data_IF_668458701457
#
_entry.id   IF_668458701457
#
_cell.length_a   1.000
_cell.length_b   1.000
_cell.length_c   1.000
_cell.angle_alpha   90.00
_cell.angle_beta   90.00
_cell.angle_gamma   90.00
#
_symmetry.space_group_name_H-M   'P 1'
#
loop_
_entity.id
_entity.type
_entity.pdbx_description
1 polymer ?
#
# COMPACT_ATOMS: atom_id res chain seq x y z
N UNK A 1 -35.07 -20.94 3.80
CA UNK A 1 -34.03 -20.73 3.10
C UNK A 1 -33.94 -19.61 3.34
N UNK A 2 -33.43 -18.79 4.11
CA UNK A 2 -32.70 -17.44 4.28
C UNK A 2 -31.48 -17.35 5.97
N UNK A 3 -30.64 -16.92 4.89
CA UNK A 3 -29.18 -16.90 6.28
C UNK A 3 -27.59 -17.08 5.43
N UNK A 4 -27.75 -17.06 4.58
CA UNK A 4 -26.31 -17.04 3.64
C UNK A 4 -26.32 -15.79 3.06
N UNK A 5 -26.89 -14.67 3.32
CA UNK A 5 -26.19 -13.44 3.14
C UNK A 5 -25.64 -12.70 4.38
N UNK A 6 -25.48 -12.32 4.91
CA UNK A 6 -25.04 -11.79 6.66
C UNK A 6 -23.44 -12.59 7.03
N UNK A 7 -23.07 -13.49 6.86
CA UNK A 7 -21.63 -13.79 6.89
C UNK A 7 -20.71 -13.26 6.19
N UNK A 8 -21.12 -13.31 4.29
CA UNK A 8 -20.25 -12.86 3.48
C UNK A 8 -19.92 -10.76 3.40
N UNK A 9 -21.16 -10.78 4.08
CA UNK A 9 -20.42 -9.07 4.35
C UNK A 9 -19.77 -8.71 5.61
N UNK A 10 -20.09 -9.02 6.68
CA UNK A 10 -18.67 -9.90 7.94
C UNK A 10 -17.26 -9.61 7.22
N UNK A 11 -17.29 -10.66 6.16
CA UNK A 11 -15.63 -11.13 6.10
C UNK A 11 -15.14 -10.05 5.08
N UNK A 12 -15.88 -9.12 4.44
CA UNK A 12 -15.37 -8.30 3.41
C UNK A 12 -15.29 -6.79 4.52
N UNK A 13 -15.56 -6.81 5.73
CA UNK A 13 -15.23 -5.07 6.72
C UNK A 13 -13.74 -5.84 7.58
N UNK A 14 -13.25 -7.29 7.27
CA UNK A 14 -12.10 -7.53 7.92
C UNK A 14 -11.12 -6.95 7.35
N UNK A 15 -9.86 -6.46 8.65
CA UNK A 15 -8.22 -5.68 7.80
C UNK A 15 -7.86 -6.46 6.92
N UNK A 16 -6.95 -6.08 6.19
CA UNK A 16 -5.73 -6.78 5.18
C UNK A 16 -4.97 -7.51 6.57
N UNK A 17 -4.67 -8.30 6.46
CA UNK A 17 -3.08 -9.62 6.59
C UNK A 17 -1.98 -8.75 5.82
N UNK A 18 -1.20 -8.62 6.47
CA UNK A 18 0.54 -8.17 6.11
C UNK A 18 1.22 -9.72 5.86
N UNK A 19 1.63 -10.00 4.52
CA UNK A 19 2.28 -10.74 4.04
C UNK A 19 3.55 -10.51 4.45
N UNK A 20 4.76 -10.87 4.51
CA UNK A 20 6.03 -10.99 4.95
C UNK A 20 6.59 -12.17 3.87
N UNK A 21 7.78 -12.15 3.48
CA UNK A 21 8.99 -13.53 3.01
C UNK A 21 9.33 -13.91 4.41
N UNK A 22 10.18 -14.93 4.46
CA UNK A 22 10.75 -15.76 5.54
C UNK A 22 11.79 -14.73 6.15
N UNK A 23 12.01 -13.93 5.66
CA UNK A 23 13.19 -13.33 6.13
C UNK A 23 12.49 -11.90 6.75
N UNK A 24 11.31 -11.94 6.79
CA UNK A 24 10.44 -10.28 7.10
C UNK A 24 10.42 -9.20 6.57
N UNK A 25 10.59 -9.34 5.27
CA UNK A 25 10.71 -8.28 4.23
C UNK A 25 8.93 -8.44 3.85
N UNK A 26 8.58 -7.11 4.60
CA UNK A 26 6.68 -6.57 3.75
C UNK A 26 6.57 -7.36 1.71
N UNK A 27 5.58 -7.63 1.47
CA UNK A 27 5.66 -7.90 0.39
C UNK A 27 4.03 -7.50 0.03
N UNK A 28 3.28 -7.94 0.55
CA UNK A 28 1.77 -7.66 0.04
C UNK A 28 0.52 -7.36 0.82
N UNK A 29 -0.53 -7.28 1.11
CA UNK A 29 -1.74 -7.16 1.48
C UNK A 29 -2.39 -8.43 1.23
N UNK A 30 -3.11 -8.97 1.99
CA UNK A 30 -3.64 -10.52 1.73
C UNK A 30 -4.68 -10.43 2.44
N UNK A 31 -5.62 -11.51 1.73
CA UNK A 31 -7.33 -11.83 2.81
C UNK A 31 -7.05 -12.61 3.85
N UNK A 32 -7.64 -12.49 4.50
CA UNK A 32 -8.17 -13.40 5.78
C UNK A 32 -8.20 -15.15 4.47
N UNK A 33 -9.19 -15.24 3.78
CA UNK A 33 -9.54 -16.42 3.37
C UNK A 33 -8.04 -17.06 2.70
N UNK A 34 -6.73 -16.11 2.18
CA UNK A 34 -5.81 -16.33 1.45
C UNK A 34 -4.38 -16.86 2.32
N UNK A 35 -5.22 -16.14 3.71
CA UNK A 35 -4.25 -16.39 4.66
C UNK A 35 -4.08 -17.92 5.66
N UNK A 36 -5.69 -18.39 5.47
CA UNK A 36 -6.24 -19.21 6.20
C UNK A 36 -5.58 -20.69 4.73
N UNK A 37 -6.04 -20.36 3.78
CA UNK A 37 -5.15 -20.98 2.45
C UNK A 37 -3.99 -21.28 2.90
N UNK A 38 -3.17 -20.59 3.70
CA UNK A 38 -1.47 -20.76 3.34
C UNK A 38 -1.46 -21.33 5.32
N UNK A 39 -2.16 -20.88 6.13
CA UNK A 39 -2.10 -22.08 7.51
C UNK A 39 -2.46 -23.49 6.63
N UNK A 40 -3.73 -23.60 6.14
CA UNK A 40 -3.95 -25.10 5.63
C UNK A 40 -2.86 -25.81 5.03
N UNK A 41 -1.99 -25.41 4.45
CA UNK A 41 -0.85 -25.72 3.48
C UNK A 41 0.37 -25.98 3.90
N UNK A 42 0.34 -25.44 5.52
CA UNK A 42 1.41 -25.70 6.19
C UNK A 42 2.67 -24.34 5.67
N UNK A 43 2.45 -23.12 5.21
CA UNK A 43 3.21 -22.41 4.01
C UNK A 43 3.71 -21.26 5.20
N UNK A 44 2.89 -21.21 6.18
CA UNK A 44 3.39 -19.93 7.02
C UNK A 44 4.29 -20.52 7.83
N UNK A 45 5.73 -20.01 7.34
CA UNK A 45 6.82 -19.90 8.80
C UNK A 45 7.22 -19.58 9.72
N UNK A 46 6.10 -18.74 9.91
CA UNK A 46 6.17 -17.98 11.69
C UNK A 46 5.24 -16.67 10.77
N UNK A 47 4.51 -16.52 12.38
CA UNK A 47 3.66 -14.75 12.64
C UNK A 47 3.21 -14.30 13.60
N UNK A 48 3.34 -13.01 13.80
CA UNK A 48 3.26 -12.11 14.76
C UNK A 48 1.68 -11.07 14.46
N UNK A 49 1.78 -10.05 15.52
CA UNK A 49 0.68 -9.42 15.79
C UNK A 49 0.09 -9.56 16.93
N UNK A 50 -0.84 -8.78 17.65
CA UNK A 50 -1.20 -8.77 18.73
C UNK A 50 -2.70 -8.79 18.91
N UNK A 51 -3.24 -9.27 17.39
CA UNK A 51 -5.04 -9.26 17.18
C UNK A 51 -4.54 -11.08 16.44
N UNK A 52 -5.50 -11.76 17.56
CA UNK A 52 -5.54 -13.25 17.27
C UNK A 52 -7.22 -12.88 16.15
N UNK A 53 -7.29 -13.38 15.14
CA UNK A 53 -8.56 -13.88 14.51
C UNK A 53 -8.55 -15.60 14.65
N UNK A 54 -9.62 -15.50 14.91
CA UNK A 54 -10.39 -17.08 14.80
C UNK A 54 -11.34 -17.08 14.01
N UNK A 55 -10.80 -17.93 12.53
CA UNK A 55 -12.04 -18.22 11.99
C UNK A 55 -12.27 -19.53 12.12
N UNK A 56 -13.97 -19.88 12.10
CA UNK A 56 -14.50 -21.20 12.07
C UNK A 56 -15.21 -21.61 10.94
N UNK A 57 -14.52 -23.09 10.99
CA UNK A 57 -14.86 -23.73 9.22
C UNK A 57 -15.88 -24.26 9.57
N UNK A 58 -16.16 -25.90 9.03
CA UNK A 58 -17.60 -26.74 9.18
C UNK A 58 -17.70 -27.34 9.99
N UNK A 59 -18.76 -28.22 10.44
CA UNK A 59 -18.40 -28.80 11.99
C UNK A 59 -18.80 -30.28 11.43
N UNK A 60 -17.45 -31.02 11.94
CA UNK A 60 -17.49 -32.10 11.67
C UNK A 60 -18.56 -33.29 11.85
N UNK A 61 -19.36 -33.60 11.18
CA UNK A 61 -20.40 -34.65 11.24
C UNK A 61 -20.17 -36.21 12.16
N UNK A 62 -19.24 -35.96 12.66
CA UNK A 62 -18.86 -36.95 13.63
C UNK A 62 -18.87 -37.06 14.82
N UNK A 63 -17.97 -35.38 15.17
CA UNK A 63 -18.07 -35.05 16.83
C UNK A 63 -18.70 -33.92 17.08
N UNK A 64 -19.60 -33.24 16.42
CA UNK A 64 -20.58 -32.27 16.22
C UNK A 64 -19.66 -30.88 16.76
N UNK A 65 -18.59 -31.07 16.29
CA UNK A 65 -17.39 -30.28 16.48
C UNK A 65 -17.10 -28.64 15.71
N UNK A 66 -17.07 -27.44 15.83
CA UNK A 66 -16.90 -26.87 14.60
C UNK A 66 -15.43 -26.84 14.46
N UNK A 67 -14.59 -27.09 13.36
CA UNK A 67 -13.51 -26.81 13.61
C UNK A 67 -12.85 -25.13 13.45
N UNK A 68 -12.09 -24.86 14.10
CA UNK A 68 -11.13 -22.88 13.77
C UNK A 68 -9.90 -23.07 13.89
N UNK A 69 -9.37 -22.10 12.83
CA UNK A 69 -8.13 -21.62 12.56
C UNK A 69 -8.03 -19.84 13.99
N UNK A 70 -6.59 -20.19 14.14
CA UNK A 70 -6.36 -18.69 14.85
C UNK A 70 -5.14 -18.20 14.04
N UNK A 71 -5.23 -16.96 13.92
CA UNK A 71 -4.14 -16.43 12.36
C UNK A 71 -3.76 -15.02 13.08
N UNK A 72 -2.94 -14.73 12.94
CA UNK A 72 -2.08 -14.00 13.58
C UNK A 72 -2.10 -12.55 12.09
N UNK A 73 -2.25 -11.37 12.29
CA UNK A 73 -1.99 -10.17 11.39
C UNK A 73 -1.02 -10.02 10.86
N UNK A 74 0.21 -10.79 10.80
CA UNK A 74 1.47 -10.71 10.18
C UNK A 74 1.86 -12.07 9.76
N UNK A 75 2.22 -12.43 8.74
CA UNK A 75 2.41 -13.72 8.19
C UNK A 75 3.64 -13.74 7.35
N UNK A 76 4.40 -14.49 8.11
CA UNK A 76 6.05 -14.88 7.07
C UNK A 76 5.29 -16.18 6.21
N UNK A 77 5.49 -16.07 4.81
CA UNK A 77 5.19 -17.07 4.16
C UNK A 77 6.23 -17.72 3.35
N UNK A 78 6.24 -19.59 3.59
CA UNK A 78 7.55 -20.23 2.73
C UNK A 78 6.70 -20.20 1.61
N UNK A 79 8.13 -19.89 0.39
CA UNK A 79 7.51 -20.06 -1.25
C UNK A 79 8.71 -20.19 -2.18
N UNK A 80 8.85 -20.36 -2.96
CA UNK A 80 9.81 -19.82 -3.90
C UNK A 80 9.05 -18.38 -4.68
N UNK A 81 9.38 -17.62 -4.69
CA UNK A 81 9.64 -16.47 -5.44
C UNK A 81 10.18 -16.23 -6.51
N UNK A 82 9.45 -16.33 -7.90
CA UNK A 82 9.78 -16.43 -9.49
C UNK A 82 10.71 -14.89 -9.47
N UNK A 83 11.91 -15.06 -10.45
CA UNK A 83 12.20 -13.81 -10.54
C UNK A 83 11.68 -12.53 -10.92
N UNK A 84 10.44 -13.01 -11.72
CA UNK A 84 9.50 -11.55 -12.06
C UNK A 84 8.72 -11.15 -10.77
N UNK A 85 8.38 -12.04 -10.03
CA UNK A 85 7.80 -11.72 -8.76
C UNK A 85 9.00 -11.36 -7.72
N UNK A 86 9.85 -11.29 -7.62
CA UNK A 86 11.18 -11.44 -6.83
C UNK A 86 10.96 -9.58 -7.24
N UNK A 87 11.10 -9.27 -9.10
CA UNK A 87 11.36 -7.93 -9.19
C UNK A 87 10.11 -6.77 -8.69
N UNK A 88 9.15 -7.95 -9.24
CA UNK A 88 7.48 -6.66 -8.81
C UNK A 88 7.73 -6.78 -6.97
N UNK A 89 8.24 -7.52 -6.08
CA UNK A 89 8.34 -7.11 -4.60
C UNK A 89 9.07 -6.57 -4.17
N UNK A 90 10.49 -6.44 -4.64
CA UNK A 90 11.58 -6.09 -4.36
C UNK A 90 11.85 -4.42 -5.06
N UNK A 91 11.23 -4.36 -6.52
CA UNK A 91 11.45 -3.04 -7.22
C UNK A 91 10.78 -2.00 -6.64
N UNK A 92 11.22 -1.03 -7.54
CA UNK A 92 10.40 0.11 -7.49
C UNK A 92 8.72 -0.24 -7.17
N UNK A 93 7.88 0.09 -6.49
CA UNK A 93 6.63 -0.09 -6.51
C UNK A 93 6.04 0.68 -7.31
N UNK A 94 4.57 -0.35 -8.28
CA UNK A 94 4.00 0.51 -9.34
C UNK A 94 3.36 1.99 -9.02
N UNK A 95 4.00 3.34 -10.56
CA UNK A 95 3.09 4.65 -10.15
C UNK A 95 1.90 4.32 -10.40
N UNK A 96 0.85 5.02 -9.57
CA UNK A 96 -0.62 4.92 -9.86
C UNK A 96 -0.90 6.64 -9.21
N UNK A 97 -1.67 7.02 -9.93
CA UNK A 97 -1.91 8.31 -9.09
C UNK A 97 -2.93 8.54 -7.87
N UNK A 98 -3.22 7.45 -7.65
CA UNK A 98 -3.83 7.22 -5.96
C UNK A 98 -2.54 7.16 -5.16
N UNK A 99 -1.37 6.31 -5.06
CA UNK A 99 -0.57 6.43 -4.57
C UNK A 99 0.52 7.61 -4.40
N UNK A 100 0.54 8.36 -5.68
CA UNK A 100 1.39 9.25 -5.52
C UNK A 100 0.02 10.41 -4.86
N UNK A 101 -0.55 10.64 -4.82
CA UNK A 101 -1.90 12.21 -4.53
C UNK A 101 -1.01 11.31 -2.65
N UNK A 102 -1.05 10.06 -1.79
CA UNK A 102 -0.98 9.94 -0.94
C UNK A 102 0.07 10.35 -0.39
N UNK A 103 1.38 10.02 -1.71
CA UNK A 103 2.81 9.48 -1.32
C UNK A 103 3.03 11.57 -0.61
N UNK A 104 1.98 12.44 -1.29
CA UNK A 104 2.35 13.92 -1.49
C UNK A 104 1.48 14.45 -0.28
N UNK A 105 0.67 13.11 0.22
CA UNK A 105 -0.22 13.69 1.74
C UNK A 105 -1.49 15.06 0.81
N UNK A 106 -1.77 14.50 -0.42
CA UNK A 106 -2.84 15.24 -1.27
C UNK A 106 -2.76 16.97 -1.30
N UNK A 107 -1.38 16.98 -0.68
CA UNK A 107 -0.89 18.49 -1.21
C UNK A 107 -0.22 18.82 -2.53
N UNK A 108 -0.46 20.10 -2.75
CA UNK A 108 0.13 20.86 -4.43
C UNK A 108 1.30 20.82 -4.12
N UNK A 109 2.40 20.07 -5.05
CA UNK A 109 3.99 20.51 -5.14
C UNK A 109 4.36 22.10 -5.24
N UNK A 110 3.37 22.94 -5.92
CA UNK A 110 3.92 24.09 -6.32
C UNK A 110 3.38 25.35 -5.68
N UNK A 111 2.04 25.36 -4.68
CA UNK A 111 1.13 25.68 -3.94
C UNK A 111 1.09 25.82 -2.61
N UNK A 112 1.54 24.03 -2.13
CA UNK A 112 1.18 24.06 -0.32
C UNK A 112 -0.20 23.85 0.18
N UNK A 113 -0.73 23.57 -0.88
CA UNK A 113 -2.57 23.41 -0.64
C UNK A 113 -2.62 22.07 -0.22
N UNK A 114 -3.36 21.54 0.43
CA UNK A 114 -4.51 20.17 0.03
C UNK A 114 -5.50 20.14 -0.39
N UNK A 115 -5.29 19.48 -1.35
CA UNK A 115 -7.11 19.31 -2.42
C UNK A 115 -7.61 18.06 -2.13
N UNK A 116 -8.94 17.97 -2.70
CA UNK A 116 -9.69 16.69 -2.86
C UNK A 116 -9.28 16.15 -4.01
N UNK A 117 -9.02 14.93 -4.33
CA UNK A 117 -8.47 14.03 -4.99
C UNK A 117 -8.84 13.60 -6.41
N UNK A 118 -10.36 14.52 -6.70
CA UNK A 118 -10.57 15.22 -7.81
C UNK A 118 -10.08 16.33 -8.48
N UNK A 119 -9.98 17.42 -7.88
CA UNK A 119 -8.74 18.47 -8.03
C UNK A 119 -7.75 18.24 -8.47
N UNK A 120 -7.23 17.00 -7.75
CA UNK A 120 -5.04 16.80 -8.18
C UNK A 120 -5.65 16.04 -9.58
N UNK A 121 -3.68 16.21 -9.93
CA UNK A 121 -3.71 15.98 -11.35
C UNK A 121 -2.40 15.30 -10.73
N UNK A 122 -1.37 14.38 -11.56
CA UNK A 122 0.11 14.08 -11.74
C UNK A 122 0.50 15.19 -12.96
N UNK A 123 1.62 15.56 -12.14
CA UNK A 123 2.60 16.41 -13.03
C UNK A 123 3.94 15.92 -13.33
N UNK A 124 4.36 16.23 -14.80
CA UNK A 124 5.95 15.55 -14.76
C UNK A 124 7.00 17.10 -14.21
N UNK A 125 8.03 17.03 -13.82
CA UNK A 125 8.94 17.93 -12.82
C UNK A 125 9.35 18.54 -14.65
N UNK A 126 10.31 17.50 -14.92
CA UNK A 126 10.44 17.37 -16.42
C UNK A 126 9.56 16.89 -17.42
N UNK A 127 8.70 18.00 -18.47
CA UNK A 127 8.01 17.62 -19.10
C UNK A 127 8.03 16.39 -20.20
N UNK A 128 7.04 15.44 -20.60
CA UNK A 128 7.09 14.37 -21.02
C UNK A 128 7.35 15.19 -22.87
N UNK A 129 6.69 15.99 -23.55
CA UNK A 129 7.31 16.57 -24.62
C UNK A 129 8.46 16.91 -24.88
N UNK A 130 9.51 17.14 -23.47
CA UNK A 130 10.98 17.04 -23.67
C UNK A 130 12.02 15.88 -23.23
N UNK A 131 11.53 14.33 -23.24
CA UNK A 131 11.90 13.59 -22.58
C UNK A 131 11.60 12.93 -21.75
N UNK A 132 10.72 13.96 -20.58
CA UNK A 132 10.41 13.42 -19.26
C UNK A 132 9.97 11.66 -19.17
N UNK A 133 10.13 11.48 -18.02
CA UNK A 133 9.64 9.73 -18.13
C UNK A 133 8.76 9.63 -16.57
N UNK A 134 7.46 8.98 -16.57
CA UNK A 134 6.48 8.50 -16.11
C UNK A 134 7.26 7.29 -15.11
N UNK A 135 8.09 8.10 -13.75
CA UNK A 135 8.61 7.38 -12.87
C UNK A 135 8.45 8.55 -11.36
N UNK A 136 8.32 7.94 -10.46
CA UNK A 136 8.32 8.62 -8.98
C UNK A 136 9.10 9.44 -8.60
N UNK A 137 10.25 9.78 -9.37
CA UNK A 137 11.44 10.95 -9.12
C UNK A 137 11.01 12.18 -10.37
N UNK A 138 10.27 11.70 -10.67
CA UNK A 138 9.77 12.83 -11.94
C UNK A 138 8.73 13.29 -11.85
N UNK A 139 7.20 12.65 -11.17
CA UNK A 139 5.95 13.07 -10.84
C UNK A 139 5.95 13.53 -9.67
N UNK A 140 5.00 14.47 -9.32
CA UNK A 140 4.83 15.13 -8.42
C UNK A 140 3.19 15.47 -8.69
N UNK A 141 1.99 15.75 -7.39
CA UNK A 141 0.77 16.01 -7.00
C UNK A 141 0.76 17.54 -7.44
N UNK A 142 -0.31 17.83 -8.02
CA UNK A 142 -0.41 19.13 -8.84
C UNK A 142 -1.83 19.51 -8.40
N UNK A 143 -2.71 20.84 -8.27
CA UNK A 143 -3.59 20.94 -7.84
C UNK A 143 -3.88 21.55 -10.11
N UNK A 144 -5.14 21.94 -10.17
CA UNK A 144 -5.51 21.69 -11.84
C UNK A 144 -4.86 22.96 -12.24
N UNK A 145 -5.60 24.36 -11.32
CA UNK A 145 -4.63 25.50 -12.20
C UNK A 145 -2.58 25.66 -11.99
N UNK A 146 -2.48 25.12 -11.61
CA UNK A 146 -0.83 24.93 -11.11
C UNK A 146 -0.27 24.27 -12.48
N UNK A 147 -0.86 23.24 -12.41
CA UNK A 147 -0.52 21.92 -13.61
C UNK A 147 -1.26 22.99 -15.04
N UNK A 148 -1.91 23.68 -15.33
CA UNK A 148 -1.97 24.08 -16.04
C UNK A 148 -0.90 25.38 -16.35
N UNK A 149 -0.49 26.41 -15.73
CA UNK A 149 0.17 27.34 -15.53
C UNK A 149 1.98 26.64 -15.90
N UNK A 150 2.04 25.28 -15.31
CA UNK A 150 3.08 24.75 -15.90
C UNK A 150 3.21 24.58 -17.11
N UNK A 151 2.47 23.47 -17.39
CA UNK A 151 2.23 23.22 -18.65
C UNK A 151 3.00 22.23 -19.33
N UNK A 152 3.87 22.70 -20.76
CA UNK A 152 4.69 21.76 -20.93
C UNK A 152 6.47 22.52 -20.37
N UNK A 153 6.12 23.34 -19.80
CA UNK A 153 7.63 24.45 -19.41
C UNK A 153 7.71 23.51 -18.34
N UNK A 154 9.54 23.86 -18.35
CA UNK A 154 10.40 23.32 -17.12
C UNK A 154 10.41 24.80 -16.09
N UNK A 155 10.18 24.27 -14.51
CA UNK A 155 10.07 24.85 -13.69
C UNK A 155 10.58 25.90 -13.55
N UNK A 156 11.66 25.98 -13.45
CA UNK A 156 13.42 27.06 -14.18
C UNK A 156 12.50 28.48 -15.08
N UNK A 157 11.85 27.95 -15.95
CA UNK A 157 11.24 29.05 -16.77
C UNK A 157 10.15 29.21 -16.21
N UNK A 158 9.42 29.62 -15.24
CA UNK A 158 8.21 29.70 -14.78
C UNK A 158 8.67 30.72 -13.53
N UNK A 159 8.25 32.41 -13.66
CA UNK A 159 8.74 32.93 -12.58
C UNK A 159 7.57 32.92 -11.79
N UNK A 160 7.97 32.92 -10.67
CA UNK A 160 7.11 32.11 -8.93
C UNK A 160 7.53 31.07 -8.19
N UNK A 161 7.26 30.11 -9.48
CA UNK A 161 6.80 28.69 -9.22
C UNK A 161 8.04 28.14 -9.07
N UNK A 162 8.09 27.59 -7.58
CA UNK A 162 8.91 26.26 -7.25
C UNK A 162 8.02 25.12 -6.77
N UNK A 163 9.07 24.01 -6.58
CA UNK A 163 9.13 22.87 -6.03
C UNK A 163 9.29 22.97 -4.47
N UNK A 164 7.88 22.86 -3.69
CA UNK A 164 8.01 22.81 -2.21
C UNK A 164 8.33 21.97 -1.50
N UNK A 165 9.19 20.24 -2.46
CA UNK A 165 9.31 19.22 -1.90
C UNK A 165 10.06 18.59 -2.99
N UNK A 166 11.01 17.74 -2.88
CA UNK A 166 11.64 16.94 -4.52
C UNK A 166 10.79 15.58 -4.33
N UNK A 167 10.57 15.13 -5.41
CA UNK A 167 9.49 13.91 -5.64
C UNK A 167 10.60 12.40 -5.81
N UNK A 168 10.24 11.55 -4.77
CA UNK A 168 10.66 10.44 -4.57
C UNK A 168 10.16 9.30 -4.97
N UNK A 169 11.27 8.23 -5.16
CA UNK A 169 10.62 6.38 -5.07
C UNK A 169 10.25 6.37 -3.72
N UNK A 170 8.76 5.77 -2.97
CA UNK A 170 8.42 5.37 -1.68
C UNK A 170 8.94 3.77 -1.72
N UNK A 171 9.50 3.41 -0.94
CA UNK A 171 10.28 1.93 -0.51
C UNK A 171 9.32 1.15 -0.27
N UNK A 172 9.10 -0.13 -0.56
CA UNK A 172 7.83 -1.11 -0.23
C UNK A 172 6.97 -0.70 1.06
N UNK A 173 7.38 -0.83 2.45
CA UNK A 173 7.18 -0.80 3.19
C UNK A 173 6.45 0.98 3.46
N UNK A 174 7.03 1.36 2.96
CA UNK A 174 5.89 2.84 3.06
C UNK A 174 5.26 3.08 1.57
N UNK A 175 4.92 2.42 0.61
CA UNK A 175 4.20 1.87 -0.62
C UNK A 175 2.86 1.00 0.28
N UNK A 176 3.34 -0.03 1.31
CA UNK A 176 2.00 -0.84 1.85
C UNK A 176 0.99 0.52 2.56
N UNK A 177 1.55 0.76 3.38
CA UNK A 177 0.59 2.05 4.04
C UNK A 177 0.06 3.19 3.47
N UNK A 178 0.47 3.49 2.31
CA UNK A 178 0.27 4.32 0.98
C UNK A 178 -1.11 3.50 0.09
N UNK A 179 -0.95 2.04 0.24
CA UNK A 179 -2.08 1.38 -0.53
C UNK A 179 -3.56 1.24 0.13
N UNK A 180 -2.98 0.96 1.77
CA UNK A 180 -3.80 0.57 2.62
C UNK A 180 -4.82 2.19 3.42
N UNK A 181 -5.66 1.50 3.88
CA UNK A 181 -6.52 2.77 4.86
C UNK A 181 -6.98 2.14 6.28
N UNK A 182 -7.02 0.78 6.10
CA UNK A 182 -7.38 0.19 7.75
C UNK A 182 -6.36 -0.71 8.16
N UNK A 183 -4.85 -0.05 8.41
CA UNK A 183 -3.73 -0.50 8.81
C UNK A 183 -3.78 -1.19 10.90
N UNK A 184 -3.80 -2.06 10.96
CA UNK A 184 -3.55 -2.20 12.51
C UNK A 184 -2.29 -1.57 12.83
N UNK A 185 -2.04 -1.59 14.57
CA UNK A 185 -1.39 -1.15 15.42
C UNK A 185 -0.28 -1.36 15.01
N UNK A 186 -0.31 -2.84 15.30
CA UNK A 186 0.79 -4.12 14.91
C UNK A 186 1.41 -3.44 13.56
N UNK A 187 0.77 -3.94 12.60
CA UNK A 187 1.11 -4.01 11.32
C UNK A 187 1.51 -2.38 10.75
N UNK A 188 1.05 -1.43 11.50
CA UNK A 188 1.58 0.21 11.10
C UNK A 188 2.92 0.35 11.55
N UNK A 189 3.08 -0.16 13.35
CA UNK A 189 4.65 0.03 13.53
C UNK A 189 5.38 -1.17 13.00
N UNK A 190 4.78 -2.41 12.85
CA UNK A 190 5.88 -3.36 11.94
C UNK A 190 6.40 -2.42 10.82
N UNK A 191 5.61 -1.91 9.65
CA UNK A 191 5.67 -1.04 8.64
C UNK A 191 6.78 0.31 8.44
N UNK A 192 6.03 1.13 9.80
CA UNK A 192 6.86 2.27 10.06
C UNK A 192 8.28 2.00 10.41
N UNK A 193 8.56 1.34 11.12
CA UNK A 193 10.33 0.59 11.40
C UNK A 193 10.77 0.92 9.68
N UNK A 194 10.61 0.65 9.00
CA UNK A 194 10.92 0.11 8.08
C UNK A 194 10.79 1.07 6.89
N UNK A 195 10.52 2.05 6.89
CA UNK A 195 10.24 3.68 6.36
C UNK A 195 11.10 4.54 6.49
N UNK A 196 12.08 5.10 5.41
CA UNK A 196 12.87 5.92 5.43
C UNK A 196 12.67 7.26 6.22
N UNK A 197 13.54 8.09 7.09
CA UNK A 197 13.42 8.99 7.88
C UNK A 197 13.02 10.06 7.18
N UNK A 198 13.38 10.05 5.98
CA UNK A 198 13.29 11.33 4.93
C UNK A 198 12.24 10.86 4.62
N UNK A 199 11.15 9.90 5.09
CA UNK A 199 9.54 9.88 4.15
C UNK A 199 9.13 11.05 4.45
N UNK A 200 8.14 11.64 3.21
CA UNK A 200 6.77 12.24 4.32
C UNK A 200 5.63 11.89 5.29
N UNK A 201 5.74 10.42 5.50
CA UNK A 201 5.25 9.84 6.54
C UNK A 201 5.33 10.30 7.49
N UNK A 202 6.34 10.98 7.83
CA UNK A 202 7.09 11.49 9.29
C UNK A 202 6.57 12.93 9.57
N UNK A 203 5.99 14.02 8.33
CA UNK A 203 5.74 15.31 8.22
C UNK A 203 4.16 15.56 7.87
N UNK A 204 3.64 14.46 7.83
CA UNK A 204 2.03 14.90 7.50
C UNK A 204 1.19 14.83 8.55
#
# INVERSE_FOLDING_TARGET
MALVGEETSAISQLPLVLQLDVAGNPNRWITYELSAYYYSKDRVAWSMGEVDLTIFGGTNAASGNKSSLVMNTILAIRGEVSAQQQAVLYGVPPLTNRALFRRDSNICAYYGEEYVVKDLTRDHVHPKSKGGVDRWENVVTACGPCNKVKDNKDIDNIPGMKLLYLPYAPNRAEFLILQNRRILGDQMEFLMKRVPKESRLFNS
#
